data_IF_531544268602
#
_entry.id   IF_531544268602
#
_cell.length_a   1.000
_cell.length_b   1.000
_cell.length_c   1.000
_cell.angle_alpha   90.00
_cell.angle_beta   90.00
_cell.angle_gamma   90.00
#
_symmetry.space_group_name_H-M   'P 1'
#
loop_
_entity.id
_entity.type
_entity.pdbx_description
1 polymer ?
#
# COMPACT_ATOMS: atom_id res chain seq x y z
N UNK A 1 2.91 -6.43 11.12
CA UNK A 1 1.58 -5.93 10.93
C UNK A 1 0.93 -6.41 9.68
N UNK A 2 1.04 -6.09 8.71
CA UNK A 2 0.64 -6.89 6.76
C UNK A 2 1.63 -7.97 6.64
N UNK A 3 1.41 -9.27 5.96
CA UNK A 3 1.79 -9.72 4.99
C UNK A 3 1.02 -10.01 4.39
N UNK A 4 1.05 -9.71 2.51
CA UNK A 4 0.27 -10.61 1.62
C UNK A 4 1.36 -11.25 0.70
N UNK A 5 0.22 -11.68 -0.39
CA UNK A 5 0.99 -11.64 -1.63
C UNK A 5 0.21 -11.42 -2.65
N UNK A 6 0.68 -10.43 -3.52
CA UNK A 6 0.13 -9.68 -4.73
C UNK A 6 0.54 -10.26 -6.04
N UNK A 7 -0.34 -10.87 -6.80
CA UNK A 7 -0.47 -11.47 -7.83
C UNK A 7 -1.53 -11.00 -8.76
N UNK A 8 -0.18 -10.49 -10.04
CA UNK A 8 -0.84 -9.79 -11.13
C UNK A 8 -0.87 -10.43 -12.78
N UNK A 9 -2.16 -10.99 -13.00
CA UNK A 9 -1.95 -11.94 -13.93
C UNK A 9 -1.93 -11.58 -15.14
N UNK A 10 -0.80 -11.81 -16.38
CA UNK A 10 -0.80 -11.43 -17.62
C UNK A 10 -1.90 -11.32 -18.22
N UNK A 11 -2.09 -10.41 -19.37
CA UNK A 11 -3.62 -9.68 -19.80
C UNK A 11 -4.43 -9.38 -19.03
N UNK A 12 -4.80 -9.84 -17.85
CA UNK A 12 -6.07 -9.48 -17.11
C UNK A 12 -5.95 -8.53 -16.07
N UNK A 13 -4.77 -8.15 -15.62
CA UNK A 13 -4.09 -7.72 -14.10
C UNK A 13 -4.70 -6.56 -13.99
N UNK A 14 -5.71 -6.03 -13.23
CA UNK A 14 -6.10 -5.23 -12.86
C UNK A 14 -4.57 -3.96 -12.02
N UNK A 15 -4.57 -2.65 -12.16
CA UNK A 15 -3.58 -1.66 -11.49
C UNK A 15 -4.56 -1.57 -10.19
N UNK A 16 -3.75 -1.00 -9.18
CA UNK A 16 -3.86 -0.29 -7.88
C UNK A 16 -4.02 1.28 -8.07
N UNK A 17 -4.83 1.90 -8.02
CA UNK A 17 -4.93 3.64 -7.89
C UNK A 17 -3.66 4.19 -7.18
N UNK A 18 -3.33 5.34 -6.90
CA UNK A 18 -2.54 6.27 -6.20
C UNK A 18 -3.09 5.89 -4.67
N UNK A 19 -2.54 5.70 -3.48
CA UNK A 19 -2.93 6.06 -1.95
C UNK A 19 -1.57 5.37 -1.19
N UNK A 20 -1.71 5.81 0.03
CA UNK A 20 -0.78 5.59 1.20
C UNK A 20 -1.45 4.39 2.19
N UNK A 21 -0.47 3.75 2.03
CA UNK A 21 -0.85 2.59 3.09
C UNK A 21 -0.91 2.75 4.55
N UNK A 22 -0.61 3.73 5.39
CA UNK A 22 -0.92 4.20 6.43
C UNK A 22 -2.46 4.94 6.46
N UNK A 23 -2.97 5.35 5.41
CA UNK A 23 -3.65 5.89 5.48
C UNK A 23 -5.48 5.43 5.77
N UNK A 24 -5.01 3.66 5.21
CA UNK A 24 -6.11 3.00 5.58
C UNK A 24 -5.69 2.42 6.89
N UNK A 25 -4.35 1.79 7.36
CA UNK A 25 -4.01 1.30 8.14
C UNK A 25 -3.99 2.70 9.25
N UNK A 26 -4.15 3.52 9.68
CA UNK A 26 -4.43 4.89 10.38
C UNK A 26 -6.05 4.69 10.51
N UNK A 27 -7.29 4.77 9.80
CA UNK A 27 -8.40 4.56 9.57
C UNK A 27 -8.87 3.69 10.08
N UNK A 28 -8.21 1.81 9.22
CA UNK A 28 -8.99 1.21 10.00
C UNK A 28 -8.52 0.34 10.58
N UNK A 29 -7.21 0.49 11.27
CA UNK A 29 -6.71 -0.42 12.17
C UNK A 29 -6.33 0.44 13.35
N UNK A 30 -6.32 1.97 13.60
CA UNK A 30 -5.58 2.68 14.58
C UNK A 30 -4.35 2.82 14.44
N UNK A 31 -3.78 2.62 13.45
CA UNK A 31 -2.25 2.89 13.33
C UNK A 31 -1.76 4.44 13.87
N UNK A 32 -1.29 5.15 15.00
CA UNK A 32 -1.40 6.21 15.69
C UNK A 32 -0.47 7.29 14.62
N UNK A 33 0.57 6.91 13.80
CA UNK A 33 1.53 7.29 13.37
C UNK A 33 2.34 6.44 12.15
N UNK A 34 2.54 7.13 11.02
CA UNK A 34 3.61 6.52 9.65
C UNK A 34 4.98 5.77 10.30
N UNK A 35 4.94 4.85 11.51
CA UNK A 35 5.93 4.69 11.92
C UNK A 35 6.71 3.17 11.46
N UNK A 36 5.80 2.84 10.13
CA UNK A 36 6.00 1.60 9.57
C UNK A 36 6.64 1.51 8.32
N UNK A 37 7.32 0.33 7.97
CA UNK A 37 8.36 0.41 6.11
C UNK A 37 7.60 -1.14 6.07
N UNK A 38 7.35 -0.69 4.86
CA UNK A 38 7.01 -1.73 3.55
C UNK A 38 8.10 -2.48 2.72
N UNK A 39 7.99 -3.92 2.77
CA UNK A 39 9.54 -4.63 1.98
C UNK A 39 8.29 -5.15 1.19
N UNK A 40 8.70 -4.40 -0.57
CA UNK A 40 8.14 -5.63 -1.66
C UNK A 40 9.06 -6.70 -2.27
N UNK A 41 8.64 -7.69 -2.18
CA UNK A 41 10.28 -8.62 -2.82
C UNK A 41 9.15 -9.00 -4.25
N UNK A 42 10.35 -9.19 -5.14
CA UNK A 42 9.83 -9.71 -6.18
C UNK A 42 9.62 -11.16 -6.58
N UNK A 43 8.59 -11.76 -6.64
CA UNK A 43 8.71 -13.12 -6.90
C UNK A 43 8.52 -13.57 -8.58
N UNK A 44 8.51 -12.92 -9.41
CA UNK A 44 8.56 -12.88 -11.04
C UNK A 44 9.78 -11.23 -10.54
N UNK A 45 10.16 -11.58 -12.36
CA UNK A 45 10.53 -10.43 -12.87
C UNK A 45 9.52 -8.89 -12.69
N UNK A 46 9.73 -7.89 -12.02
CA UNK A 46 9.14 -6.78 -12.44
C UNK A 46 9.81 -5.82 -13.63
N UNK A 47 8.69 -5.71 -14.48
CA UNK A 47 9.42 -5.19 -15.72
C UNK A 47 8.30 -3.59 -15.52
N UNK A 48 8.78 -2.89 -16.64
CA UNK A 48 8.27 -1.33 -16.46
C UNK A 48 6.99 -1.53 -17.16
N UNK A 49 6.12 -2.75 -17.72
CA UNK A 49 5.15 -2.86 -18.52
C UNK A 49 4.19 -3.60 -18.26
N UNK A 50 4.72 -4.72 -16.89
CA UNK A 50 4.08 -5.85 -16.63
C UNK A 50 3.06 -5.33 -15.19
N UNK A 51 2.87 -4.30 -14.94
CA UNK A 51 1.68 -3.10 -13.62
C UNK A 51 3.36 -3.48 -12.55
N UNK A 52 4.43 -2.73 -12.88
CA UNK A 52 4.95 -3.06 -11.62
C UNK A 52 4.96 -1.86 -10.62
N UNK A 53 4.73 -1.59 -9.51
CA UNK A 53 4.60 -0.88 -8.47
C UNK A 53 5.54 0.37 -8.95
N UNK A 54 4.41 1.50 -8.71
CA UNK A 54 5.46 3.07 -9.01
C UNK A 54 4.73 3.78 -7.48
N UNK A 55 5.90 4.48 -7.36
CA UNK A 55 5.79 5.17 -6.00
C UNK A 55 6.52 6.82 -6.33
N UNK A 56 6.06 7.88 -5.19
CA UNK A 56 6.33 8.64 -5.62
C UNK A 56 7.32 9.42 -4.66
N UNK A 57 8.72 9.66 -5.04
CA UNK A 57 10.01 9.71 -3.99
C UNK A 57 9.37 10.96 -2.84
N UNK A 58 9.95 10.83 -1.92
CA UNK A 58 9.61 12.28 -0.77
C UNK A 58 7.89 12.01 -0.44
N UNK A 59 6.98 11.94 -1.10
CA UNK A 59 5.47 12.01 -0.66
C UNK A 59 5.16 11.79 0.87
N UNK A 60 6.11 10.51 0.92
CA UNK A 60 5.97 10.31 2.88
C UNK A 60 5.18 11.24 3.36
N UNK A 61 6.17 12.21 3.42
CA UNK A 61 6.14 13.92 4.68
C UNK A 61 5.18 14.39 4.27
N UNK A 62 4.18 13.98 3.43
CA UNK A 62 2.77 14.89 3.59
C UNK A 62 1.67 14.00 3.85
N UNK A 63 0.94 14.00 4.75
CA UNK A 63 -0.05 12.95 4.99
C UNK A 63 -1.48 13.50 4.13
N UNK A 64 -1.84 12.74 3.79
CA UNK A 64 -3.48 12.91 2.86
C UNK A 64 -4.31 12.00 2.72
N UNK A 65 -5.07 12.50 4.34
CA UNK A 65 -6.25 11.81 5.17
C UNK A 65 -7.59 11.67 3.89
N UNK A 66 -8.23 11.01 3.56
CA UNK A 66 -9.67 10.81 3.43
C UNK A 66 -10.67 11.54 4.05
N UNK A 67 -11.93 11.93 3.85
CA UNK A 67 -12.73 12.78 4.38
C UNK A 67 -13.82 11.51 4.31
N UNK A 68 -14.35 11.56 5.71
CA UNK A 68 -15.61 10.42 5.77
C UNK A 68 -15.10 9.37 6.35
N UNK A 69 -16.73 8.36 7.11
CA UNK A 69 -16.36 7.58 7.30
C UNK A 69 -16.28 6.28 6.53
N UNK A 70 -15.20 5.17 7.17
CA UNK A 70 -15.09 4.03 6.46
C UNK A 70 -16.20 3.49 6.41
N UNK A 71 -16.63 2.44 5.40
CA UNK A 71 -18.00 1.98 5.41
C UNK A 71 -17.47 0.27 6.17
N UNK A 72 -18.47 -0.22 6.75
CA UNK A 72 -18.50 -1.34 7.32
C UNK A 72 -17.78 -2.87 6.39
N UNK A 73 -16.97 -3.27 7.03
CA UNK A 73 -16.32 -4.20 5.62
C UNK A 73 -15.05 -3.88 4.44
N UNK A 74 -15.49 -2.62 4.85
CA UNK A 74 -14.66 -2.10 3.94
C UNK A 74 -13.02 -2.98 2.97
N UNK A 75 -12.82 -3.64 3.70
CA UNK A 75 -11.23 -4.51 3.85
C UNK A 75 -11.77 -5.60 2.51
N UNK A 76 -13.41 -5.92 2.41
CA UNK A 76 -13.62 -7.09 1.78
C UNK A 76 -13.70 -6.70 -0.05
N UNK A 77 -13.42 -4.92 -0.11
CA UNK A 77 -13.42 -4.41 -1.66
C UNK A 77 -12.22 -3.77 -1.63
N UNK A 78 -11.47 -3.46 -0.29
CA UNK A 78 -10.34 -2.32 -1.03
C UNK A 78 -8.80 -3.31 -1.21
N UNK A 79 -8.78 -4.50 -0.57
CA UNK A 79 -8.06 -5.21 -1.32
C UNK A 79 -7.84 -5.82 -2.51
N UNK A 80 -8.96 -5.75 -3.23
CA UNK A 80 -9.07 -5.81 -4.97
C UNK A 80 -9.27 -4.51 -5.74
N UNK A 81 -9.45 -3.44 -5.30
CA UNK A 81 -9.50 -2.25 -5.42
C UNK A 81 -9.86 -1.00 -4.48
N UNK A 82 -8.62 -0.20 -4.65
CA UNK A 82 -8.74 0.86 -3.72
C UNK A 82 -9.87 2.26 -4.11
N UNK A 83 -11.04 2.30 -3.32
CA UNK A 83 -11.87 3.25 -3.86
C UNK A 83 -12.37 4.55 -2.46
N UNK A 84 -11.39 3.73 -1.35
CA UNK A 84 -11.61 4.84 -0.25
C UNK A 84 -9.94 4.97 0.35
N UNK A 85 -9.36 6.31 1.10
CA UNK A 85 -8.11 5.95 1.06
C UNK A 85 -7.85 6.69 -0.50
N UNK A 86 -8.44 6.76 -1.24
CA UNK A 86 -7.63 7.68 -2.52
C UNK A 86 -7.66 9.29 -2.41
N UNK A 87 -6.57 10.10 -2.56
CA UNK A 87 -6.88 11.22 -2.78
C UNK A 87 -7.36 11.66 -4.58
N UNK A 88 -7.97 12.97 -4.41
CA UNK A 88 -8.01 13.51 -5.64
C UNK A 88 -7.50 13.67 -6.90
N UNK A 89 -7.58 13.26 -8.40
CA UNK A 89 -6.97 13.89 -9.51
C UNK A 89 -5.79 14.76 -9.43
N UNK A 90 -6.29 15.81 -8.50
CA UNK A 90 -5.76 17.57 -8.38
C UNK A 90 -4.38 16.79 -7.25
N UNK A 91 -4.61 16.71 -6.18
CA UNK A 91 -3.53 16.23 -5.28
C UNK A 91 -2.79 15.49 -5.74
N UNK A 92 -3.09 13.96 -6.87
CA UNK A 92 -2.23 13.02 -7.27
C UNK A 92 -1.32 13.66 -8.08
N UNK A 93 -1.94 14.82 -9.26
CA UNK A 93 -1.38 15.43 -9.99
C UNK A 93 0.07 16.69 -9.38
N UNK A 94 -0.61 17.24 -8.71
CA UNK A 94 0.37 18.23 -7.97
C UNK A 94 1.70 17.45 -6.72
N UNK A 95 0.74 16.20 -6.73
CA UNK A 95 2.35 15.40 -5.76
C UNK A 95 3.58 14.79 -6.89
N UNK A 96 2.23 14.19 -7.77
CA UNK A 96 3.34 13.62 -9.15
C UNK A 96 4.64 14.85 -9.48
N UNK A 97 3.90 16.07 -9.90
CA UNK A 97 4.81 16.85 -10.57
C UNK A 97 5.83 17.32 -9.70
N UNK A 98 5.64 17.59 -7.71
CA UNK A 98 6.56 17.97 -7.20
C UNK A 98 7.70 17.03 -6.32
N UNK A 99 7.24 15.67 -6.91
CA UNK A 99 7.94 14.25 -6.39
C UNK A 99 8.66 13.60 -7.83
N UNK A 100 8.27 13.62 -8.49
CA UNK A 100 8.21 12.77 -10.03
C UNK A 100 7.41 11.73 -9.90
N UNK A 101 7.91 10.49 -10.62
CA UNK A 101 7.56 8.82 -10.18
C UNK A 101 8.27 8.05 -10.79
N UNK A 102 8.44 7.24 -9.78
CA UNK A 102 9.88 5.89 -10.44
C UNK A 102 8.85 4.68 -9.81
N UNK A 103 9.69 3.95 -10.31
CA UNK A 103 9.04 2.31 -10.66
C UNK A 103 9.72 1.40 -10.34
N UNK A 104 9.46 0.70 -9.16
CA UNK A 104 10.42 -0.48 -8.94
C UNK A 104 10.35 -1.46 -10.14
N UNK A 105 11.34 -1.92 -10.80
CA UNK A 105 11.93 -2.90 -11.83
C UNK A 105 13.14 -3.49 -11.17
N UNK A 106 12.88 -4.93 -12.03
CA UNK A 106 13.75 -5.43 -11.27
C UNK A 106 14.01 -7.25 -11.90
N UNK A 107 14.89 -8.22 -11.53
CA UNK A 107 14.58 -9.72 -11.68
C UNK A 107 14.12 -9.90 -10.40
N UNK A 108 13.57 -11.12 -10.17
CA UNK A 108 13.16 -12.02 -9.25
C UNK A 108 14.25 -12.16 -8.07
N UNK A 109 13.56 -12.00 -7.04
CA UNK A 109 14.26 -11.15 -5.68
C UNK A 109 14.59 -10.20 -5.23
N UNK A 110 14.67 -9.19 -6.34
CA UNK A 110 14.83 -7.78 -5.93
C UNK A 110 14.03 -7.47 -4.81
N UNK A 111 14.38 -6.00 -4.31
CA UNK A 111 13.63 -5.50 -3.34
C UNK A 111 13.22 -3.90 -2.72
N UNK A 112 12.39 -3.85 -2.62
CA UNK A 112 12.10 -2.35 -2.43
C UNK A 112 11.53 -2.05 -1.24
N UNK A 113 12.32 -1.30 -0.38
CA UNK A 113 11.73 -1.09 1.45
C UNK A 113 10.98 0.34 0.77
N UNK A 114 10.11 0.79 1.48
CA UNK A 114 9.10 1.95 0.85
C UNK A 114 8.55 2.18 2.57
N UNK A 115 8.28 3.43 2.77
CA UNK A 115 7.71 4.11 4.05
C UNK A 115 6.29 3.89 3.85
N UNK A 116 5.06 3.56 5.28
CA UNK A 116 4.16 3.68 4.69
C UNK A 116 3.24 4.79 4.56
N UNK A 117 3.64 5.64 4.41
CA UNK A 117 3.21 7.14 4.18
C UNK A 117 3.60 7.63 2.73
N UNK A 118 4.13 6.61 2.11
CA UNK A 118 4.73 6.72 0.60
C UNK A 118 2.93 6.76 -0.27
N UNK A 119 3.19 7.91 -1.01
CA UNK A 119 2.03 7.23 -2.38
C UNK A 119 2.63 6.61 -3.47
N UNK A 120 1.73 5.55 -3.50
CA UNK A 120 1.99 4.38 -4.72
C UNK A 120 0.67 4.00 -5.13
N UNK A 121 1.25 3.07 -6.02
CA UNK A 121 0.09 2.64 -7.40
C UNK A 121 0.84 1.83 -8.20
N UNK A 122 0.04 1.52 -9.20
CA UNK A 122 0.08 0.23 -10.24
C UNK A 122 -0.32 0.34 -11.52
N UNK A 123 0.10 0.29 -12.16
CA UNK A 123 -0.88 0.28 -14.29
C UNK A 123 -1.59 -0.87 -13.75
N UNK A 124 -2.14 -1.20 -15.34
CA UNK A 124 -3.14 -2.28 -15.40
C UNK A 124 -1.80 -3.32 -15.78
N UNK A 125 -2.14 -5.17 -16.17
CA UNK A 125 -1.21 -5.51 -16.80
C UNK A 125 -1.78 -6.01 -18.62
N UNK A 126 -1.94 -5.75 -18.91
CA UNK A 126 -1.68 -6.24 -20.69
C UNK A 126 -0.83 -6.62 -21.08
N UNK A 127 0.13 -7.47 -20.78
CA UNK A 127 1.25 -8.39 -21.35
C UNK A 127 1.09 -9.28 -20.81
N UNK A 128 1.82 -10.63 -22.26
CA UNK A 128 1.49 -11.73 -21.17
C UNK A 128 2.52 -12.06 -19.94
N UNK A 129 3.41 -11.02 -19.57
CA UNK A 129 4.21 -11.34 -17.91
C UNK A 129 3.48 -11.34 -16.97
N UNK A 130 3.23 -12.40 -15.95
CA UNK A 130 2.53 -11.91 -14.92
C UNK A 130 3.55 -11.01 -14.02
N UNK A 131 2.96 -10.76 -13.21
CA UNK A 131 4.10 -10.08 -11.60
C UNK A 131 3.51 -10.64 -10.31
N UNK A 132 4.34 -11.14 -9.84
CA UNK A 132 3.66 -11.29 -8.03
C UNK A 132 4.87 -11.08 -7.41
N UNK A 133 4.66 -10.34 -6.11
CA UNK A 133 5.18 -9.94 -5.34
C UNK A 133 4.86 -10.28 -3.93
N UNK A 134 5.59 -10.19 -3.08
CA UNK A 134 5.22 -10.78 -1.60
C UNK A 134 5.38 -9.55 -0.79
N UNK A 135 4.67 -8.56 -0.31
CA UNK A 135 4.28 -7.68 0.64
C UNK A 135 4.77 -7.85 2.22
N UNK A 136 5.87 -7.93 3.08
CA UNK A 136 5.80 -7.87 4.31
C UNK A 136 6.16 -6.12 5.11
N UNK A 137 5.15 -6.15 6.03
CA UNK A 137 5.15 -4.73 6.75
C UNK A 137 5.16 -4.67 8.36
N UNK A 138 6.31 -4.05 8.43
CA UNK A 138 7.11 -3.82 9.59
C UNK A 138 6.35 -2.20 10.39
N UNK A 139 5.79 -2.66 11.86
CA UNK A 139 5.20 -1.60 12.38
C UNK A 139 6.44 -1.77 13.44
N UNK A 140 6.76 -0.18 13.98
CA UNK A 140 7.50 -0.12 15.04
C UNK A 140 6.99 -0.21 16.51
N UNK A 141 7.36 -1.02 17.31
CA UNK A 141 6.54 -1.49 18.62
C UNK A 141 6.30 -0.45 19.48
N UNK A 142 6.56 1.04 19.03
CA UNK A 142 6.34 2.35 20.09
C UNK A 142 5.10 3.05 19.51
N UNK A 143 4.53 1.87 18.19
CA UNK A 143 3.35 2.23 17.40
C UNK A 143 2.30 1.31 17.30
N UNK A 144 2.12 1.20 19.28
CA UNK A 144 0.93 -0.02 18.77
C UNK A 144 -0.39 0.77 18.26
N UNK A 145 -0.77 -0.57 17.94
CA UNK A 145 -2.53 -0.26 17.40
C UNK A 145 -3.18 0.18 18.42
N UNK A 146 -4.25 1.62 18.21
CA UNK A 146 -5.23 1.58 19.40
C UNK A 146 -6.73 1.65 18.07
N UNK A 147 -7.36 2.26 18.63
CA UNK A 147 -9.00 2.17 18.48
C UNK A 147 -9.19 2.83 16.79
N UNK A 148 -9.72 2.11 16.03
CA UNK A 148 -9.77 3.09 14.86
C UNK A 148 -10.14 4.17 14.30
N UNK A 149 -9.68 4.88 14.07
CA UNK A 149 -10.02 6.76 13.94
C UNK A 149 -10.87 6.54 13.12
N UNK A 150 -11.20 5.86 11.85
CA UNK A 150 -12.73 5.86 10.85
C UNK A 150 -13.88 4.97 10.51
N UNK A 151 -12.81 3.59 11.03
CA UNK A 151 -13.82 2.76 11.03
C UNK A 151 -14.51 2.60 12.51
N UNK A 152 -15.18 1.44 12.60
CA UNK A 152 -16.76 1.22 13.60
C UNK A 152 -15.67 0.18 14.21
N UNK A 153 -14.89 -0.94 13.55
CA UNK A 153 -14.11 -2.22 13.98
C UNK A 153 -12.99 -1.96 13.22
N UNK A 154 -11.52 -2.81 13.75
CA UNK A 154 -10.67 -2.68 12.98
C UNK A 154 -10.60 -4.03 12.35
N UNK A 155 -9.23 -3.94 11.24
CA UNK A 155 -9.84 -4.66 10.27
C UNK A 155 -9.07 -6.32 11.19
N UNK A 156 -10.06 -8.00 10.35
CA UNK A 156 -9.51 -8.66 10.88
C UNK A 156 -7.92 -9.11 11.31
N UNK A 157 -7.57 -10.07 12.27
CA UNK A 157 -6.42 -9.98 12.75
C UNK A 157 -5.38 -10.50 11.58
N UNK A 158 -6.21 -11.69 10.95
CA UNK A 158 -5.48 -12.24 9.97
C UNK A 158 -5.21 -11.70 8.59
N UNK A 159 -5.37 -10.29 8.06
CA UNK A 159 -5.09 -8.86 7.84
C UNK A 159 -4.52 -8.32 8.10
N UNK A 160 -4.64 -7.70 9.38
CA UNK A 160 -4.12 -6.67 10.21
C UNK A 160 -3.55 -6.98 11.61
N UNK A 161 -1.90 -7.80 11.76
CA UNK A 161 -1.98 -8.08 13.38
C UNK A 161 -1.54 -7.30 13.86
N UNK A 162 -2.12 -6.79 15.20
CA UNK A 162 -2.62 -6.32 16.56
C UNK A 162 -1.56 -6.28 16.99
N UNK A 163 -0.70 -7.66 17.59
CA UNK A 163 -0.35 -7.30 18.43
C UNK A 163 1.34 -7.22 18.32
N UNK A 164 2.38 -6.08 19.26
CA UNK A 164 3.43 -5.70 18.81
C UNK A 164 4.52 -6.46 19.42
N UNK A 165 5.23 -7.51 18.52
CA UNK A 165 6.11 -8.34 19.34
C UNK A 165 7.33 -7.93 18.69
N UNK A 166 8.26 -7.74 19.23
CA UNK A 166 9.50 -7.19 18.56
C UNK A 166 10.11 -8.60 17.63
N UNK A 167 10.56 -8.34 16.27
CA UNK A 167 11.45 -9.83 15.73
C UNK A 167 12.77 -9.55 16.16
N UNK A 168 13.24 -10.97 16.93
CA UNK A 168 13.81 -11.79 17.71
C UNK A 168 15.01 -12.20 15.94
#
# INVERSE_FOLDING_TARGET
HQTRINYMPGFKGSGFYWHSDFETWHAEDGMPAPRAVSCSIALTPNFAYNGGLMVMPGSHRTFVPSLGETPEDNHKSSLKEQKIGVPSEEVIADMAHRHGIDQFTGPAGSALWFDANIMHGSGNNITPFPRSNIFLVFNSVDNALQDPYAATAPRPDYIAHRNAEPLR
#
